data_IF_376570785145
#
_entry.id   IF_376570785145
#
_cell.length_a   1.000
_cell.length_b   1.000
_cell.length_c   1.000
_cell.angle_alpha   90.00
_cell.angle_beta   90.00
_cell.angle_gamma   90.00
#
_symmetry.space_group_name_H-M   'P 1'
#
loop_
_entity.id
_entity.type
_entity.pdbx_description
1 polymer ?
#
# COMPACT_ATOMS: atom_id res chain seq x y z
N UNK A 1 8.99 -4.72 3.61
CA UNK A 1 9.35 -5.74 3.46
C UNK A 1 10.46 -5.64 2.53
N UNK A 2 10.85 -5.26 1.62
CA UNK A 2 12.57 -5.49 1.22
C UNK A 2 14.05 -5.32 1.97
N UNK A 3 13.65 -4.33 3.23
CA UNK A 3 14.75 -4.24 4.04
C UNK A 3 15.15 -5.41 4.93
N UNK A 4 13.76 -5.97 5.36
CA UNK A 4 13.98 -7.66 6.03
C UNK A 4 14.70 -8.43 5.12
N UNK A 5 14.03 -8.80 3.90
CA UNK A 5 14.70 -9.67 3.00
C UNK A 5 16.16 -9.56 2.74
N UNK A 6 16.51 -8.02 2.29
CA UNK A 6 18.04 -8.06 2.50
C UNK A 6 18.76 -8.65 3.52
N UNK A 7 17.96 -7.80 4.96
CA UNK A 7 18.79 -8.22 6.43
C UNK A 7 18.42 -10.17 6.07
N UNK A 8 17.53 -10.78 5.91
CA UNK A 8 17.68 -12.56 6.16
C UNK A 8 18.62 -12.88 5.15
N UNK A 9 18.60 -12.25 3.62
CA UNK A 9 19.91 -12.51 3.04
C UNK A 9 21.24 -12.55 3.34
N UNK A 10 21.65 -10.92 4.25
CA UNK A 10 22.67 -10.81 4.92
C UNK A 10 23.32 -12.31 5.75
N UNK A 11 22.20 -12.34 7.02
CA UNK A 11 22.27 -13.57 7.85
C UNK A 11 22.29 -14.72 7.46
N UNK A 12 21.56 -15.08 6.42
CA UNK A 12 21.45 -16.61 5.94
C UNK A 12 20.40 -17.20 6.66
N UNK A 13 18.96 -16.18 7.10
CA UNK A 13 18.05 -16.72 7.96
C UNK A 13 16.92 -17.14 6.65
N UNK A 14 15.75 -17.64 7.20
CA UNK A 14 14.42 -18.45 6.31
C UNK A 14 13.62 -17.00 6.76
N UNK A 15 13.36 -16.61 5.72
CA UNK A 15 11.82 -15.42 6.10
C UNK A 15 10.70 -16.39 5.44
N UNK A 16 9.79 -16.69 6.77
CA UNK A 16 8.66 -16.95 6.45
C UNK A 16 7.39 -15.95 6.33
N UNK A 17 6.59 -15.98 5.13
CA UNK A 17 5.76 -14.96 5.00
C UNK A 17 4.31 -15.94 5.20
N UNK A 18 3.27 -15.50 6.06
CA UNK A 18 2.14 -15.94 6.22
C UNK A 18 1.14 -15.13 5.24
N UNK A 19 1.26 -15.37 4.10
CA UNK A 19 0.62 -14.77 3.36
C UNK A 19 -1.04 -13.73 3.15
N UNK A 20 -1.03 -12.99 2.69
CA UNK A 20 -2.63 -12.81 2.90
C UNK A 20 -3.17 -11.89 1.76
N UNK A 21 -4.52 -12.30 1.43
CA UNK A 21 -5.29 -11.61 0.41
C UNK A 21 -5.04 -10.15 0.21
N UNK A 22 -4.75 -9.92 -0.66
CA UNK A 22 -4.77 -7.79 -0.80
C UNK A 22 -6.55 -7.78 -0.65
N UNK A 23 -6.94 -6.78 0.24
CA UNK A 23 -8.32 -6.76 0.99
C UNK A 23 -8.56 -5.41 -0.29
N UNK A 24 -7.84 -4.86 -1.20
CA UNK A 24 -8.81 -4.07 -2.63
C UNK A 24 -8.87 -4.78 -3.79
N UNK A 25 -8.93 -6.45 -3.57
CA UNK A 25 -8.96 -7.56 -4.99
C UNK A 25 -7.05 -7.62 -4.92
N UNK A 26 -6.96 -8.51 -5.69
CA UNK A 26 -5.74 -9.65 -6.61
C UNK A 26 -5.78 -9.17 -7.91
N UNK A 27 -6.77 -8.50 -8.47
CA UNK A 27 -7.00 -8.66 -9.97
C UNK A 27 -6.00 -7.92 -10.62
N UNK A 28 -5.32 -8.26 -11.40
CA UNK A 28 -4.52 -7.32 -12.01
C UNK A 28 -4.75 -6.26 -13.14
N UNK A 29 -5.67 -6.73 -13.60
CA UNK A 29 -6.48 -5.68 -14.52
C UNK A 29 -7.09 -3.88 -13.40
N UNK A 30 -7.16 -4.45 -12.29
CA UNK A 30 -7.60 -3.25 -11.18
C UNK A 30 -5.74 -2.53 -10.69
N UNK A 31 -4.75 -3.04 -11.24
CA UNK A 31 -3.48 -2.31 -11.11
C UNK A 31 -3.72 -0.89 -11.72
N UNK A 32 -2.76 0.15 -10.84
CA UNK A 32 -3.53 1.86 -11.57
C UNK A 32 -2.90 2.56 -10.73
N UNK A 33 -2.82 3.56 -11.36
CA UNK A 33 -1.72 5.09 -11.02
C UNK A 33 -0.39 4.91 -11.68
N UNK A 34 0.02 6.25 -11.15
CA UNK A 34 1.29 6.75 -11.86
C UNK A 34 2.62 5.53 -10.95
N UNK A 35 3.58 4.88 -11.97
CA UNK A 35 4.70 4.32 -11.17
C UNK A 35 5.23 5.43 -10.52
N UNK A 36 6.16 5.17 -9.45
CA UNK A 36 7.35 5.32 -8.77
C UNK A 36 8.02 5.87 -9.45
N UNK A 37 8.41 7.52 -9.48
CA UNK A 37 10.00 7.86 -10.06
C UNK A 37 11.06 7.72 -9.18
N UNK A 38 12.14 6.60 -9.30
CA UNK A 38 13.07 6.25 -8.25
C UNK A 38 13.55 7.51 -8.00
N UNK A 39 13.71 8.57 -8.76
CA UNK A 39 14.18 9.97 -8.16
C UNK A 39 13.98 10.85 -7.09
N UNK A 40 12.33 10.00 -6.49
CA UNK A 40 11.63 10.60 -5.33
C UNK A 40 11.49 8.91 -4.19
N UNK A 41 12.37 8.59 -4.96
CA UNK A 41 12.60 7.02 -3.94
C UNK A 41 12.71 7.49 -2.42
N UNK A 42 12.02 6.59 -1.40
CA UNK A 42 11.94 6.85 -0.07
C UNK A 42 11.22 5.71 0.67
N UNK A 43 11.11 5.88 1.96
CA UNK A 43 10.64 4.54 2.87
C UNK A 43 9.23 4.41 2.48
N UNK A 44 8.57 5.25 2.10
CA UNK A 44 7.23 4.87 1.91
C UNK A 44 6.90 4.55 0.44
N UNK A 45 8.02 4.24 -0.56
CA UNK A 45 7.44 4.33 -1.63
C UNK A 45 9.61 3.91 -2.43
N UNK A 46 9.98 2.85 -1.80
CA UNK A 46 10.80 2.27 -2.68
C UNK A 46 11.47 1.82 -3.60
N UNK A 47 10.15 1.31 -4.30
CA UNK A 47 10.37 0.70 -5.93
C UNK A 47 9.24 0.92 -6.71
N UNK A 48 10.09 1.01 -7.68
CA UNK A 48 9.06 1.47 -9.43
C UNK A 48 7.77 0.27 -9.13
N UNK A 49 6.56 0.73 -8.44
CA UNK A 49 5.25 -0.36 -8.63
C UNK A 49 4.34 0.93 -8.70
N UNK A 50 3.43 0.76 -9.23
CA UNK A 50 1.66 1.91 -9.27
C UNK A 50 1.44 1.73 -8.00
N UNK A 51 0.75 2.86 -7.54
CA UNK A 51 0.26 3.23 -6.54
C UNK A 51 -0.69 1.76 -6.13
N UNK A 52 -1.48 1.58 -6.82
CA UNK A 52 -2.24 0.14 -6.84
C UNK A 52 -1.50 -0.87 -7.30
N UNK A 53 -1.24 -1.78 -6.99
CA UNK A 53 -0.52 -2.75 -7.20
C UNK A 53 -1.44 -4.14 -7.41
N UNK A 54 -2.41 -4.54 -6.62
CA UNK A 54 -3.20 -5.40 -6.66
C UNK A 54 -2.78 -6.70 -6.53
N UNK A 55 -1.19 -7.19 -6.24
CA UNK A 55 -0.74 -8.38 -5.68
C UNK A 55 -0.81 -8.50 -4.01
N UNK A 56 -0.65 -9.27 -3.78
CA UNK A 56 -0.30 -10.22 -2.58
C UNK A 56 0.98 -9.79 -1.54
N UNK A 57 1.60 -9.63 -0.25
CA UNK A 57 2.36 -9.67 0.11
C UNK A 57 3.65 -10.69 -0.67
N UNK A 58 3.29 -11.96 -0.61
CA UNK A 58 4.35 -13.03 -0.83
C UNK A 58 4.14 -12.79 -2.08
N UNK A 59 3.44 -12.46 -3.15
CA UNK A 59 4.07 -12.06 -4.43
C UNK A 59 4.64 -11.45 -4.89
N UNK A 60 4.63 -10.02 -4.03
CA UNK A 60 5.91 -8.76 -4.22
C UNK A 60 7.07 -9.23 -3.50
N UNK A 61 6.97 -10.31 -2.56
CA UNK A 61 8.32 -10.53 -1.85
C UNK A 61 8.99 -11.71 -2.86
N UNK A 62 8.13 -12.43 -3.48
CA UNK A 62 8.72 -13.14 -5.14
C UNK A 62 9.41 -12.87 -5.98
N UNK A 63 8.50 -11.50 -5.97
CA UNK A 63 8.98 -10.67 -7.52
C UNK A 63 9.97 -9.95 -7.25
N UNK A 64 10.13 -9.11 -5.61
CA UNK A 64 11.40 -8.60 -5.71
C UNK A 64 13.06 -9.41 -5.36
N UNK A 65 12.37 -10.38 -4.87
CA UNK A 65 13.56 -11.32 -4.39
C UNK A 65 14.31 -11.74 -5.80
N UNK A 66 13.71 -12.06 -6.64
CA UNK A 66 13.91 -12.21 -8.66
C UNK A 66 14.84 -10.56 -8.86
N UNK A 67 13.66 -9.64 -9.23
CA UNK A 67 13.98 -8.34 -9.76
C UNK A 67 15.09 -7.69 -9.32
N UNK A 68 15.12 -7.93 -7.73
CA UNK A 68 16.75 -6.68 -7.11
C UNK A 68 17.44 -7.67 -6.73
N UNK A 69 17.63 -9.21 -7.36
CA UNK A 69 18.31 -10.29 -6.98
C UNK A 69 19.16 -10.30 -5.36
N UNK A 70 17.52 -10.23 -4.58
CA UNK A 70 18.28 -10.08 -3.06
C UNK A 70 18.76 -11.60 -2.80
N UNK A 71 18.56 -12.52 -3.26
CA UNK A 71 18.84 -14.05 -2.92
C UNK A 71 18.59 -14.30 -1.65
N UNK A 72 17.58 -13.52 -0.77
CA UNK A 72 16.89 -14.39 0.31
C UNK A 72 16.10 -15.63 0.29
N UNK A 73 16.07 -16.32 1.15
CA UNK A 73 15.72 -17.41 1.64
C UNK A 73 14.16 -17.36 2.12
N UNK A 74 13.22 -17.23 0.70
CA UNK A 74 11.97 -17.21 1.15
C UNK A 74 10.71 -18.18 1.28
N UNK A 75 10.20 -18.28 1.93
CA UNK A 75 8.99 -19.32 1.93
C UNK A 75 7.78 -18.34 1.83
N UNK A 76 6.95 -18.66 1.44
CA UNK A 76 5.54 -18.08 1.79
C UNK A 76 4.47 -19.12 1.23
N UNK A 77 3.78 -19.23 2.55
CA UNK A 77 2.26 -19.98 2.62
C UNK A 77 1.16 -19.09 2.18
N UNK A 78 0.87 -19.89 1.10
CA UNK A 78 -0.05 -18.96 0.23
C UNK A 78 -1.53 -19.07 1.14
N UNK A 79 -2.29 -17.97 1.00
CA UNK A 79 -3.71 -18.11 1.46
C UNK A 79 -4.96 -19.09 0.31
N UNK A 80 -5.34 -20.31 1.07
CA UNK A 80 -6.36 -20.77 0.65
C UNK A 80 -7.33 -20.54 0.51
N UNK A 81 -8.55 -20.90 -0.85
CA UNK A 81 -9.61 -20.34 -0.93
C UNK A 81 -9.99 -18.57 -1.26
N UNK A 82 -8.89 -18.30 -1.64
CA UNK A 82 -8.99 -16.85 -2.32
C UNK A 82 -9.15 -16.77 -3.59
N UNK A 83 -9.49 -16.01 -4.13
CA UNK A 83 -10.06 -15.70 -5.83
C UNK A 83 -9.36 -13.94 -5.75
N UNK A 84 -8.51 -13.80 -6.81
CA UNK A 84 -8.19 -12.17 -7.09
C UNK A 84 -9.15 -11.77 -7.10
N UNK A 85 -10.23 -11.52 -7.73
CA UNK A 85 -11.26 -11.12 -7.79
C UNK A 85 -11.84 -10.76 -6.77
N UNK A 86 -11.52 -11.18 -5.64
CA UNK A 86 -12.50 -10.97 -4.80
C UNK A 86 -11.56 -9.61 -3.45
N UNK A 87 -12.75 -8.82 -3.16
CA UNK A 87 -12.41 -7.98 -2.41
C UNK A 87 -12.50 -8.48 -0.90
N UNK A 88 -11.93 -7.19 0.23
CA UNK A 88 -12.23 -7.74 1.53
C UNK A 88 -13.96 -7.96 2.04
N UNK A 89 -15.13 -7.42 1.69
CA UNK A 89 -16.64 -8.21 1.93
C UNK A 89 -16.66 -9.54 1.70
N UNK A 90 -15.96 -9.91 0.32
CA UNK A 90 -16.07 -10.87 -0.15
C UNK A 90 -15.44 -12.78 0.61
N UNK A 91 -14.61 -11.88 1.33
CA UNK A 91 -14.30 -12.85 2.69
C UNK A 91 -14.84 -13.63 3.69
N UNK A 92 -16.14 -12.70 4.03
CA UNK A 92 -16.97 -13.06 5.06
C UNK A 92 -16.46 -13.04 6.58
N UNK A 93 -15.55 -12.06 6.46
CA UNK A 93 -14.84 -11.88 7.69
C UNK A 93 -14.81 -10.51 7.97
N UNK A 94 -14.93 -10.03 9.10
CA UNK A 94 -15.06 -8.52 9.76
C UNK A 94 -13.59 -7.54 9.18
N UNK A 95 -13.86 -6.76 8.99
CA UNK A 95 -13.28 -5.58 8.57
C UNK A 95 -11.95 -5.51 10.06
N UNK A 96 -10.90 -5.19 10.00
CA UNK A 96 -9.93 -5.25 11.18
C UNK A 96 -9.19 -3.60 10.69
N UNK A 97 -9.28 -2.76 11.18
CA UNK A 97 -8.81 -1.42 10.77
C UNK A 97 -6.89 -1.92 10.55
N UNK A 98 -6.53 -1.25 9.88
CA UNK A 98 -5.22 -1.29 9.33
C UNK A 98 -4.29 -0.08 9.73
N UNK A 99 -4.88 0.95 10.11
CA UNK A 99 -4.71 2.10 10.70
C UNK A 99 -5.30 3.21 11.47
N UNK A 100 -5.05 3.72 12.06
CA UNK A 100 -6.09 5.05 13.13
C UNK A 100 -6.86 5.81 11.80
N UNK A 101 -6.31 5.51 10.28
CA UNK A 101 -6.86 6.78 9.54
C UNK A 101 -7.26 5.59 8.74
N UNK A 102 -7.71 4.28 8.87
CA UNK A 102 -8.38 3.52 7.45
C UNK A 102 -8.99 2.54 9.01
N UNK A 103 -10.46 2.93 8.71
CA UNK A 103 -11.21 2.07 9.88
C UNK A 103 -12.27 1.17 9.03
N UNK A 104 -12.83 1.78 7.80
CA UNK A 104 -13.95 0.53 6.96
C UNK A 104 -13.10 0.07 6.09
N UNK A 105 -13.62 -0.57 5.02
CA UNK A 105 -13.12 -1.11 3.83
C UNK A 105 -13.11 -0.20 2.50
N UNK A 106 -14.22 0.80 3.18
CA UNK A 106 -14.61 1.59 2.15
C UNK A 106 -13.38 3.36 2.32
N UNK A 107 -12.95 3.15 3.47
CA UNK A 107 -11.90 3.68 3.34
C UNK A 107 -10.34 3.45 2.89
N UNK A 108 -10.10 2.42 3.18
CA UNK A 108 -9.49 1.54 2.38
C UNK A 108 -9.25 1.71 0.69
N UNK A 109 -10.56 1.15 0.12
CA UNK A 109 -11.12 1.62 -1.57
C UNK A 109 -10.79 2.97 -1.56
N UNK A 110 -10.62 3.85 -0.94
CA UNK A 110 -10.46 5.05 -1.44
C UNK A 110 -8.66 6.17 -1.37
N UNK A 111 -8.07 5.25 -0.36
CA UNK A 111 -6.98 5.76 0.22
C UNK A 111 -5.90 5.56 -0.88
N UNK A 112 -6.04 4.60 -1.88
CA UNK A 112 -4.66 5.01 -2.85
C UNK A 112 -5.38 6.50 -3.72
N UNK A 113 -6.19 6.87 -4.04
CA UNK A 113 -6.95 8.06 -4.62
C UNK A 113 -6.46 9.49 -3.30
N UNK A 114 -6.75 9.33 -2.05
CA UNK A 114 -6.67 10.46 -1.10
C UNK A 114 -4.99 10.59 -1.07
N UNK A 115 -4.15 9.70 -0.71
CA UNK A 115 -2.89 9.71 -0.36
C UNK A 115 -2.33 10.44 -1.85
N UNK A 116 -2.98 10.44 -2.88
CA UNK A 116 -2.51 11.05 -4.05
C UNK A 116 -2.62 12.56 -4.16
N UNK A 117 -4.19 12.42 -3.83
CA UNK A 117 -4.70 13.91 -3.55
C UNK A 117 -3.79 14.75 -2.93
N UNK A 118 -3.96 14.27 -1.37
CA UNK A 118 -2.82 14.97 -0.49
C UNK A 118 -1.34 15.31 -0.96
N UNK A 119 -0.80 14.67 -1.70
CA UNK A 119 0.43 14.88 -2.03
C UNK A 119 0.52 16.09 -3.36
N UNK A 120 -0.43 16.13 -4.13
CA UNK A 120 -0.72 16.84 -5.18
C UNK A 120 -1.28 18.47 -4.78
N UNK A 121 -1.82 18.00 -3.78
CA UNK A 121 -2.94 19.06 -3.04
C UNK A 121 -1.74 19.62 -1.75
N UNK A 122 -0.59 19.64 -2.00
CA UNK A 122 0.79 20.23 -1.43
C UNK A 122 0.21 22.25 -1.33
N UNK A 123 -0.66 22.35 -1.98
CA UNK A 123 -1.30 24.04 -1.88
C UNK A 123 -2.58 24.28 -2.12
N UNK A 124 -3.39 23.29 -1.66
CA UNK A 124 -4.26 23.08 -1.39
C UNK A 124 -5.44 21.88 -1.19
N UNK A 125 -5.84 21.72 0.23
CA UNK A 125 -6.94 20.14 0.99
C UNK A 125 -8.00 20.66 0.06
N UNK A 126 -8.76 19.37 -0.77
CA UNK A 126 -10.02 19.56 -1.20
C UNK A 126 -10.54 17.76 -0.57
N UNK A 127 -11.08 18.03 0.66
CA UNK A 127 -11.86 16.89 1.36
C UNK A 127 -13.49 16.90 0.33
N UNK A 128 -13.54 15.40 -0.28
CA UNK A 128 -14.88 15.11 -0.91
C UNK A 128 -15.44 13.97 0.28
N UNK A 129 -16.37 14.75 0.66
CA UNK A 129 -17.65 14.57 0.97
C UNK A 129 -18.33 13.37 0.56
N UNK A 130 -19.25 12.04 0.98
CA UNK A 130 -20.00 11.12 0.10
C UNK A 130 -20.62 11.62 -0.32
N UNK A 131 -21.34 12.95 -0.02
CA UNK A 131 -22.34 13.35 -0.75
C UNK A 131 -22.48 14.17 -2.30
N UNK A 132 -21.25 14.18 -2.68
CA UNK A 132 -21.07 14.53 -3.82
C UNK A 132 -20.86 15.74 -4.16
N UNK A 133 -20.88 16.59 -2.65
CA UNK A 133 -21.00 18.11 -2.30
C UNK A 133 -19.45 18.71 -2.15
N UNK A 134 -18.83 19.05 -2.69
CA UNK A 134 -17.47 19.94 -2.52
C UNK A 134 -18.13 21.35 -2.10
N UNK A 135 -18.35 21.22 -0.53
CA UNK A 135 -18.87 22.53 -0.18
C UNK A 135 -17.67 23.05 1.11
N UNK A 136 -16.76 22.25 1.32
CA UNK A 136 -15.29 23.22 1.89
C UNK A 136 -14.29 23.02 1.31
N UNK A 137 -13.71 24.91 1.29
CA UNK A 137 -12.45 24.91 0.59
C UNK A 137 -11.59 25.05 1.89
N UNK A 138 -11.09 24.58 2.63
CA UNK A 138 -10.11 24.89 3.97
C UNK A 138 -8.75 24.97 3.48
N UNK A 139 -8.14 26.60 3.64
CA UNK A 139 -6.68 26.90 3.37
C UNK A 139 -6.27 27.03 4.56
N UNK A 140 -5.38 25.55 4.66
CA UNK A 140 -4.34 25.51 5.71
C UNK A 140 -3.61 26.51 5.72
N UNK A 141 -3.61 27.89 6.73
CA UNK A 141 -1.99 28.74 6.58
C UNK A 141 -1.00 28.18 7.20
N UNK A 142 0.24 28.71 6.52
CA UNK A 142 1.28 27.95 6.32
C UNK A 142 1.69 28.11 7.85
N UNK A 143 1.76 26.58 8.48
CA UNK A 143 2.77 26.03 9.90
C UNK A 143 4.08 25.62 9.26
N UNK A 144 5.10 26.99 9.13
CA UNK A 144 6.13 27.05 9.49
C UNK A 144 6.85 25.97 10.68
N UNK A 145 7.13 24.90 10.16
CA UNK A 145 8.11 24.41 11.99
C UNK A 145 7.11 23.12 12.30
N UNK A 146 7.33 21.97 11.95
CA UNK A 146 8.19 20.41 12.79
C UNK A 146 8.53 20.10 11.52
N UNK A 147 9.31 19.71 11.67
CA UNK A 147 10.54 18.49 11.03
C UNK A 147 10.30 17.73 13.04
N UNK A 148 10.06 17.15 13.16
CA UNK A 148 10.11 15.63 14.41
C UNK A 148 8.98 15.30 14.99
N UNK A 149 9.16 14.07 14.26
CA UNK A 149 8.53 12.96 15.35
C UNK A 149 8.73 11.74 14.86
N UNK A 150 9.62 10.93 15.33
CA UNK A 150 9.62 9.46 15.74
C UNK A 150 8.37 8.72 15.24
#
# INVERSE_FOLDING_TARGET
MTYVMEAVAQYSKLLVILDRPNPISGNLQLAEGPMLDMATASFLGRWSLPLRHSCTLGELARYFNTMKNIKARLEVIPCSEWDRNMFQPDWHLPFVPTSPAIQSFESMLLYPGDVTMYKLSTKSLIIFSSDGDCQHEYKFGEVNGLASLV
#
